data_IF_903072090757
#
_entry.id   IF_903072090757
#
_cell.length_a   1.000
_cell.length_b   1.000
_cell.length_c   1.000
_cell.angle_alpha   90.00
_cell.angle_beta   90.00
_cell.angle_gamma   90.00
#
_symmetry.space_group_name_H-M   'P 1'
#
loop_
_entity.id
_entity.type
_entity.pdbx_description
1 polymer ?
#
# COMPACT_ATOMS: atom_id res chain seq x y z
N UNK A 1 -9.63 -4.32 0.47
CA UNK A 1 -10.06 -3.53 1.09
C UNK A 1 -9.18 -2.32 1.34
N UNK A 2 -9.80 -1.25 1.79
CA UNK A 2 -9.54 0.29 1.70
C UNK A 2 -8.20 -0.23 2.67
N UNK A 3 -8.80 -0.97 3.83
CA UNK A 3 -7.99 -1.03 5.51
C UNK A 3 -8.36 0.11 6.10
N UNK A 4 -7.88 0.22 7.43
CA UNK A 4 -8.73 0.92 8.36
C UNK A 4 -7.66 2.85 8.02
N UNK A 5 -6.05 2.28 7.84
CA UNK A 5 -5.90 3.79 7.17
C UNK A 5 -5.80 4.45 5.79
N UNK A 6 -7.23 3.77 5.30
CA UNK A 6 -7.05 5.05 4.40
C UNK A 6 -7.45 6.30 4.68
N UNK A 7 -7.38 7.44 3.63
CA UNK A 7 -7.86 8.99 3.68
C UNK A 7 -7.81 9.23 2.87
N UNK A 8 -8.51 10.41 2.36
CA UNK A 8 -8.51 10.94 1.12
C UNK A 8 -6.98 11.17 0.53
N UNK A 9 -7.13 11.35 -0.59
CA UNK A 9 -5.80 11.36 -1.54
C UNK A 9 -5.81 12.62 -2.37
N UNK A 10 -4.77 13.10 -3.30
CA UNK A 10 -4.64 14.95 -3.89
C UNK A 10 -4.25 13.99 -4.84
N UNK A 11 -4.60 14.84 -5.72
CA UNK A 11 -4.21 14.55 -6.83
C UNK A 11 -2.54 15.57 -7.35
N UNK A 12 -1.72 14.63 -7.87
CA UNK A 12 0.06 15.16 -7.75
C UNK A 12 0.77 13.68 -8.10
N UNK A 13 1.89 13.95 -8.36
CA UNK A 13 2.69 13.18 -8.85
C UNK A 13 3.62 12.71 -8.21
N UNK A 14 4.37 14.06 -7.20
CA UNK A 14 5.15 13.56 -5.81
C UNK A 14 4.28 13.29 -4.91
N UNK A 15 4.49 12.62 -4.46
CA UNK A 15 3.61 12.44 -2.92
C UNK A 15 4.25 12.38 -1.70
N UNK A 16 5.86 12.57 -1.67
CA UNK A 16 6.19 12.59 -0.25
C UNK A 16 6.09 14.23 0.16
N UNK A 17 5.22 14.95 -0.15
CA UNK A 17 5.35 16.41 0.60
C UNK A 17 6.25 16.71 1.34
N UNK A 18 7.98 16.51 0.57
CA UNK A 18 9.30 16.49 0.98
C UNK A 18 9.93 16.22 2.06
N UNK A 19 9.27 14.35 1.70
CA UNK A 19 9.95 13.77 3.28
C UNK A 19 10.80 13.21 2.91
N UNK A 20 12.08 13.07 3.75
CA UNK A 20 12.84 12.44 3.55
C UNK A 20 13.19 11.03 3.07
N UNK A 21 13.77 10.39 2.53
CA UNK A 21 13.11 8.57 2.09
C UNK A 21 14.59 8.64 1.22
N UNK A 22 14.25 7.15 1.16
CA UNK A 22 14.90 6.33 -0.43
C UNK A 22 13.97 7.00 -1.04
N UNK A 23 14.24 7.44 -2.74
CA UNK A 23 13.39 7.98 -3.54
C UNK A 23 12.94 6.79 -3.96
N UNK A 24 11.72 6.66 -4.70
CA UNK A 24 11.49 5.53 -5.33
C UNK A 24 10.33 6.23 -6.72
N UNK A 25 10.42 6.37 -7.56
CA UNK A 25 9.66 6.45 -8.86
C UNK A 25 8.83 4.83 -9.31
N UNK A 26 7.33 5.15 -9.02
CA UNK A 26 6.28 4.00 -8.78
C UNK A 26 5.97 4.46 -10.56
N UNK A 27 6.05 3.24 -11.21
CA UNK A 27 5.00 3.11 -12.27
C UNK A 27 4.28 2.08 -12.92
N UNK A 28 2.98 2.35 -13.34
CA UNK A 28 1.60 1.78 -13.09
C UNK A 28 1.62 1.68 -14.90
N UNK A 29 1.74 0.26 -15.17
CA UNK A 29 0.92 -0.12 -16.43
C UNK A 29 -0.89 -0.71 -16.58
N UNK A 30 -1.96 0.10 -16.54
CA UNK A 30 -2.73 0.02 -16.93
C UNK A 30 -3.38 -0.92 -18.18
N UNK A 31 -3.90 -1.92 -18.47
CA UNK A 31 -3.98 -3.48 -19.00
C UNK A 31 -5.43 -3.83 -18.77
N UNK A 32 -6.44 -3.71 -19.92
CA UNK A 32 -7.71 -4.92 -19.82
C UNK A 32 -7.14 -6.52 -19.77
N UNK A 33 -8.10 -7.04 -19.88
CA UNK A 33 -7.83 -8.77 -19.85
C UNK A 33 -7.06 -9.09 -21.48
N UNK A 34 -7.31 -7.83 -22.47
CA UNK A 34 -6.74 -8.15 -23.95
C UNK A 34 -5.00 -7.85 -23.87
N UNK A 35 -4.63 -7.34 -22.75
CA UNK A 35 -3.43 -6.32 -22.84
C UNK A 35 -3.82 -5.15 -23.70
N UNK A 36 -5.01 -4.47 -23.87
CA UNK A 36 -5.03 -3.31 -23.88
C UNK A 36 -4.98 -2.67 -23.24
N UNK A 37 -4.41 -0.90 -23.73
CA UNK A 37 -4.20 -0.24 -22.48
C UNK A 37 -5.52 0.64 -22.26
N UNK A 38 -5.85 1.01 -20.83
CA UNK A 38 -6.38 2.04 -19.82
C UNK A 38 -5.94 3.21 -20.08
N UNK A 39 -7.10 4.21 -20.86
CA UNK A 39 -6.91 5.39 -20.57
C UNK A 39 -8.03 6.18 -19.47
N UNK A 40 -7.94 6.96 -19.02
CA UNK A 40 -8.50 7.63 -18.11
C UNK A 40 -8.94 6.84 -16.76
N UNK A 41 -7.95 5.88 -16.50
CA UNK A 41 -8.58 4.90 -15.44
C UNK A 41 -7.83 5.85 -13.95
N UNK A 42 -8.54 6.52 -12.98
CA UNK A 42 -8.10 6.76 -11.63
C UNK A 42 -6.92 5.62 -11.00
N UNK A 43 -5.58 5.99 -10.77
CA UNK A 43 -5.02 4.95 -9.78
C UNK A 43 -4.72 5.88 -8.69
N UNK A 44 -5.63 5.66 -7.21
CA UNK A 44 -5.20 5.77 -5.91
C UNK A 44 -4.50 5.32 -5.61
N UNK A 45 -3.46 5.57 -4.55
CA UNK A 45 -2.06 5.25 -4.14
C UNK A 45 -2.05 5.59 -2.48
N UNK A 46 -1.94 4.75 -1.52
CA UNK A 46 -1.17 5.16 -0.18
C UNK A 46 -0.58 4.25 0.54
N UNK A 47 0.46 4.61 1.28
CA UNK A 47 1.38 4.03 2.09
C UNK A 47 1.87 4.82 3.39
N UNK A 48 2.38 3.60 4.46
CA UNK A 48 3.67 4.84 5.32
C UNK A 48 4.54 5.28 5.37
N UNK A 49 5.06 6.34 5.68
CA UNK A 49 6.34 6.99 5.84
C UNK A 49 7.50 6.14 5.96
N UNK A 50 8.60 6.46 5.76
CA UNK A 50 9.82 5.78 6.63
C UNK A 50 9.80 5.61 8.00
N UNK A 51 9.26 6.06 8.82
CA UNK A 51 8.90 5.80 10.13
C UNK A 51 7.97 4.97 10.45
N UNK A 52 7.39 4.67 9.37
CA UNK A 52 6.12 3.62 9.88
C UNK A 52 4.71 3.86 10.24
N UNK A 53 4.24 5.38 9.98
CA UNK A 53 3.32 6.08 9.83
C UNK A 53 2.18 6.30 9.04
N UNK A 54 1.32 6.32 9.10
CA UNK A 54 -0.40 7.02 8.14
C UNK A 54 -0.16 9.10 8.27
N UNK A 55 -0.14 9.16 7.65
CA UNK A 55 -0.79 10.17 7.34
C UNK A 55 -2.37 10.61 7.36
N UNK A 56 -2.90 11.14 7.43
CA UNK A 56 -4.74 12.12 7.07
C UNK A 56 -5.80 11.78 8.36
N UNK A 57 -6.70 13.03 8.46
CA UNK A 57 -7.41 13.62 9.29
C UNK A 57 -8.44 11.56 9.09
N UNK A 58 -8.72 11.14 7.97
CA UNK A 58 -9.86 10.43 8.53
C UNK A 58 -8.88 9.06 8.55
N UNK A 59 -7.89 8.45 8.77
CA UNK A 59 -7.16 7.54 9.22
C UNK A 59 -6.99 7.59 10.75
N UNK A 60 -7.30 6.32 11.37
CA UNK A 60 -7.58 6.33 12.68
C UNK A 60 -6.12 6.19 13.99
N UNK A 61 -6.79 6.29 14.83
CA UNK A 61 -5.36 6.77 15.84
C UNK A 61 -4.43 5.49 15.65
N UNK A 62 -4.55 4.70 15.54
CA UNK A 62 -3.81 3.56 15.47
C UNK A 62 -2.64 4.08 14.43
N UNK A 63 -3.31 4.28 12.88
CA UNK A 63 -2.63 4.36 12.03
C UNK A 63 -1.94 5.92 11.86
N UNK A 64 -2.21 7.15 12.84
CA UNK A 64 -1.22 7.86 12.93
C UNK A 64 -0.44 7.89 14.01
N UNK A 65 -0.69 6.86 15.11
CA UNK A 65 0.11 6.43 16.47
C UNK A 65 -0.77 8.06 17.09
N UNK A 66 -1.87 8.97 16.76
CA UNK A 66 -2.24 9.52 17.71
C UNK A 66 -1.12 11.34 17.01
N UNK A 67 -0.86 10.81 15.99
CA UNK A 67 0.38 12.63 16.11
C UNK A 67 -0.68 13.41 15.47
N UNK A 68 -0.92 14.62 15.49
CA UNK A 68 -1.35 15.34 15.30
C UNK A 68 -0.23 16.02 13.80
N UNK A 69 0.22 16.04 13.68
CA UNK A 69 1.23 15.95 12.23
C UNK A 69 0.72 15.38 11.18
N UNK A 70 1.18 14.37 11.50
CA UNK A 70 0.05 12.86 10.89
C UNK A 70 -1.08 13.45 10.34
N UNK A 71 -1.68 13.48 10.80
CA UNK A 71 -3.02 14.13 11.04
C UNK A 71 -3.55 14.89 9.98
N UNK A 72 -2.64 16.04 10.53
CA UNK A 72 -2.99 16.76 9.34
C UNK A 72 -2.29 17.23 7.79
N UNK A 73 -1.54 16.01 7.69
CA UNK A 73 -1.22 16.22 6.64
C UNK A 73 -1.30 14.93 5.32
N UNK A 74 -0.97 15.04 4.40
CA UNK A 74 -1.35 13.97 2.86
C UNK A 74 -0.12 13.17 2.45
N UNK A 75 0.91 13.45 3.07
CA UNK A 75 2.24 12.84 2.80
C UNK A 75 2.05 11.17 1.99
N UNK A 76 3.01 10.60 1.24
CA UNK A 76 2.31 9.42 0.60
C UNK A 76 1.07 8.79 0.23
N UNK A 77 0.20 10.07 0.16
CA UNK A 77 -0.87 9.85 -0.65
C UNK A 77 -1.83 10.22 -1.78
N UNK A 78 -1.97 10.18 -3.29
CA UNK A 78 -2.16 10.45 -3.94
C UNK A 78 -2.81 10.04 -5.61
N UNK A 79 -3.78 9.95 -6.50
CA UNK A 79 -4.05 10.31 -7.39
C UNK A 79 -3.83 10.27 -8.53
N UNK A 80 -3.49 9.82 -9.28
CA UNK A 80 -3.11 10.02 -10.97
C UNK A 80 -3.90 9.18 -11.93
N UNK A 81 -4.22 9.87 -13.08
CA UNK A 81 -5.17 9.62 -14.36
C UNK A 81 -4.35 8.82 -15.25
N UNK A 82 -4.65 7.26 -16.10
CA UNK A 82 -3.59 7.21 -16.73
C UNK A 82 -3.75 7.68 -18.16
N UNK A 83 -2.92 7.38 -19.03
CA UNK A 83 -2.60 8.16 -20.37
C UNK A 83 -3.20 7.46 -21.19
N UNK A 84 -3.00 7.71 -22.45
CA UNK A 84 -3.53 6.83 -23.60
C UNK A 84 -2.82 5.72 -23.85
N UNK A 85 -1.86 5.56 -23.26
CA UNK A 85 -0.52 4.04 -22.84
C UNK A 85 -1.30 3.59 -22.10
N UNK A 86 -1.74 3.63 -20.95
CA UNK A 86 -2.70 3.26 -19.47
C UNK A 86 -1.33 3.69 -18.69
N UNK A 87 -0.73 4.49 -18.81
CA UNK A 87 0.35 4.25 -17.65
C UNK A 87 0.31 5.35 -16.29
N UNK A 88 0.48 5.34 -15.29
CA UNK A 88 0.51 6.10 -14.33
C UNK A 88 1.66 6.36 -13.40
N UNK A 89 2.71 7.07 -13.21
CA UNK A 89 3.45 7.19 -12.67
C UNK A 89 3.34 8.16 -11.02
N UNK A 90 4.38 8.02 -10.13
CA UNK A 90 4.63 8.42 -8.44
C UNK A 90 5.76 8.71 -8.50
N UNK A 91 5.98 9.98 -8.10
CA UNK A 91 7.25 10.08 -7.33
C UNK A 91 7.31 10.05 -6.12
N UNK A 92 7.51 9.09 -4.77
CA UNK A 92 7.77 9.15 -3.42
C UNK A 92 9.16 8.80 -3.01
N UNK A 93 8.46 8.09 -1.54
CA UNK A 93 9.93 7.26 -1.06
C UNK A 93 9.72 5.76 -0.49
N UNK A 94 10.80 4.78 -0.38
CA UNK A 94 10.24 3.59 0.41
C UNK A 94 9.22 3.76 1.60
N UNK A 95 8.52 2.79 1.07
CA UNK A 95 7.96 2.51 2.59
C UNK A 95 8.46 2.37 3.43
N UNK A 96 8.10 2.50 4.83
CA UNK A 96 8.25 1.55 6.34
C UNK A 96 7.67 0.57 6.22
N UNK A 97 8.39 0.14 6.99
CA UNK A 97 7.58 -1.47 7.93
C UNK A 97 6.19 -0.74 9.13
N UNK A 98 6.02 -1.37 9.85
CA UNK A 98 5.11 -1.79 10.86
C UNK A 98 4.17 -2.80 11.03
N UNK A 99 4.05 -2.79 12.70
CA UNK A 99 3.82 -4.24 13.10
C UNK A 99 2.72 -5.22 12.83
N UNK A 100 3.02 -6.34 12.74
CA UNK A 100 1.95 -7.55 11.77
C UNK A 100 1.72 -7.11 10.37
N UNK A 101 2.41 -6.29 9.36
CA UNK A 101 2.50 -6.54 8.08
C UNK A 101 3.84 -6.36 7.13
N UNK A 102 4.17 -6.69 6.14
CA UNK A 102 4.94 -6.68 5.42
C UNK A 102 4.95 -5.49 4.47
N UNK A 103 5.92 -4.87 4.35
CA UNK A 103 6.23 -3.91 3.35
C UNK A 103 5.29 -3.42 2.05
N UNK A 104 4.52 -2.69 2.34
CA UNK A 104 3.40 -2.56 0.99
C UNK A 104 3.10 -0.97 0.81
N UNK A 105 2.17 -1.24 -0.35
CA UNK A 105 1.63 -0.04 -1.36
C UNK A 105 0.39 -0.32 -1.38
N UNK A 106 -0.71 0.57 -0.78
CA UNK A 106 -1.69 0.17 -1.13
C UNK A 106 -2.35 0.69 -2.36
N UNK A 107 -3.12 0.17 -3.19
CA UNK A 107 -3.64 1.24 -4.53
C UNK A 107 -5.31 0.73 -4.96
N UNK A 108 -5.95 2.04 -5.20
CA UNK A 108 -7.43 1.76 -5.74
C UNK A 108 -7.27 2.23 -7.26
N UNK A 109 -8.32 1.24 -8.53
CA UNK A 109 -8.07 1.99 -9.39
C UNK A 109 -9.50 1.49 -9.92
N UNK A 110 -10.51 2.95 -9.87
CA UNK A 110 -11.14 3.59 -10.92
C UNK A 110 -11.36 4.02 -12.01
N UNK A 111 -12.46 3.14 -12.99
CA UNK A 111 -12.91 3.80 -14.28
C UNK A 111 -14.29 4.38 -14.33
N UNK A 112 -14.50 5.42 -15.01
CA UNK A 112 -15.33 6.29 -14.72
C UNK A 112 -16.30 6.32 -13.49
N UNK A 113 -15.10 6.45 -12.53
CA UNK A 113 -15.89 6.77 -10.95
C UNK A 113 -16.01 5.35 -10.02
N UNK A 114 -16.64 4.17 -11.27
CA UNK A 114 -16.78 2.59 -10.68
C UNK A 114 -15.10 2.19 -10.10
N UNK A 115 -15.03 1.55 -8.97
CA UNK A 115 -13.74 1.45 -8.51
C UNK A 115 -13.53 -0.42 -8.87
N UNK A 116 -13.07 -0.93 -9.42
CA UNK A 116 -12.53 -2.15 -10.13
C UNK A 116 -11.77 -3.18 -9.79
N UNK A 117 -11.03 -2.58 -8.67
CA UNK A 117 -9.94 -3.09 -7.88
C UNK A 117 -9.43 -2.49 -6.57
N UNK A 118 -9.57 -2.43 -5.33
CA UNK A 118 -8.59 -2.30 -4.39
C UNK A 118 -7.73 -3.54 -3.78
N UNK A 119 -6.27 -2.97 -3.55
CA UNK A 119 -5.26 -4.44 -3.16
C UNK A 119 -4.23 -3.77 -2.55
N UNK A 120 -3.43 -4.63 -2.56
CA UNK A 120 -1.83 -4.09 -2.36
C UNK A 120 -0.84 -4.87 -3.48
N UNK A 121 0.63 -4.02 -2.87
CA UNK A 121 1.80 -3.86 -3.69
C UNK A 121 2.78 -4.29 -2.90
N UNK A 122 3.57 -5.57 -3.32
CA UNK A 122 4.64 -5.48 -1.79
C UNK A 122 6.05 -5.40 -3.04
N UNK A 123 7.02 -5.59 -1.90
CA UNK A 123 8.48 -5.59 -2.41
C UNK A 123 8.97 -7.07 -2.17
N UNK A 124 10.25 -7.41 -2.52
CA UNK A 124 11.17 -8.80 -2.07
C UNK A 124 11.44 -8.36 -1.18
N UNK A 125 10.97 -9.75 -0.13
CA UNK A 125 11.68 -9.70 0.89
C UNK A 125 12.69 -9.44 1.33
N UNK A 126 14.08 -9.67 0.12
CA UNK A 126 15.52 -9.74 0.45
C UNK A 126 15.61 -7.77 -0.05
N UNK A 127 15.09 -7.41 -0.54
CA UNK A 127 15.19 -5.83 -0.72
C UNK A 127 14.42 -5.18 0.45
N UNK A 128 13.86 -5.42 0.67
CA UNK A 128 12.96 -5.09 1.90
C UNK A 128 14.15 -5.14 3.57
N UNK A 129 14.62 -6.13 3.71
CA UNK A 129 15.52 -6.35 4.94
C UNK A 129 17.06 -5.73 4.46
N UNK A 130 17.37 -5.56 3.10
CA UNK A 130 18.24 -4.92 2.64
C UNK A 130 18.45 -3.40 3.01
N UNK A 131 16.83 -2.89 2.45
CA UNK A 131 16.46 -1.22 2.87
C UNK A 131 16.49 -0.98 4.49
N UNK A 132 15.94 -1.61 5.17
CA UNK A 132 15.41 -1.98 6.41
C UNK A 132 17.05 -1.76 7.36
N UNK A 133 17.48 -2.34 6.82
CA UNK A 133 19.05 -2.85 7.67
C UNK A 133 20.02 -1.84 7.75
N UNK A 134 19.83 -1.03 6.43
CA UNK A 134 21.28 -0.24 5.88
C UNK A 134 20.32 1.14 5.38
N UNK A 135 19.74 1.74 5.50
CA UNK A 135 19.34 2.80 5.29
C UNK A 135 19.18 3.58 6.40
N UNK A 136 19.71 4.95 6.97
CA UNK A 136 19.61 5.38 8.11
C UNK A 136 18.40 5.44 8.68
N UNK A 137 17.42 5.84 8.17
CA UNK A 137 15.80 6.74 8.07
C UNK A 137 14.80 5.27 8.25
N UNK A 138 15.22 4.52 7.70
CA UNK A 138 14.56 2.67 7.80
C UNK A 138 15.58 1.54 9.24
N UNK A 139 16.60 1.78 9.51
CA UNK A 139 16.67 1.18 10.34
C UNK A 139 16.49 1.79 11.67
N UNK A 140 16.11 2.70 12.44
CA UNK A 140 16.29 3.40 13.38
C UNK A 140 15.26 2.43 14.67
N UNK A 141 14.61 1.97 14.01
CA UNK A 141 13.46 1.06 14.83
C UNK A 141 14.07 -0.78 14.74
N UNK A 142 14.76 -1.02 14.22
CA UNK A 142 15.26 -2.30 13.82
C UNK A 142 14.78 -3.04 12.91
N UNK A 143 15.25 -4.50 12.73
CA UNK A 143 14.38 -5.40 11.58
C UNK A 143 13.13 -5.23 11.72
N UNK A 144 12.30 -5.41 10.79
CA UNK A 144 10.64 -5.49 10.59
C UNK A 144 10.42 -7.00 11.19
N UNK A 145 8.76 -7.27 11.52
CA UNK A 145 8.88 -7.92 12.23
C UNK A 145 7.54 -9.29 11.30
N UNK A 146 7.14 -8.83 10.58
CA UNK A 146 7.03 -9.70 9.13
C UNK A 146 7.13 -9.50 7.51
N UNK A 147 7.16 -10.70 7.13
CA UNK A 147 7.74 -10.83 5.83
C UNK A 147 6.48 -11.04 5.17
N UNK A 148 6.66 -11.14 3.61
CA UNK A 148 5.93 -12.03 2.68
C UNK A 148 5.23 -12.72 3.12
N UNK A 149 6.09 -14.25 3.58
CA UNK A 149 6.02 -15.44 4.01
C UNK A 149 5.17 -15.51 5.11
N UNK A 150 4.97 -14.73 6.18
CA UNK A 150 4.54 -14.29 7.68
C UNK A 150 3.27 -13.44 7.29
N UNK A 151 2.77 -12.67 6.97
CA UNK A 151 1.97 -11.82 6.61
C UNK A 151 0.34 -12.04 6.70
N UNK A 152 -0.69 -11.81 7.16
CA UNK A 152 -1.91 -12.66 7.07
C UNK A 152 -2.46 -12.02 6.57
N UNK A 153 -2.50 -10.96 5.50
CA UNK A 153 -3.26 -10.58 4.64
C UNK A 153 -2.94 -10.85 3.09
N UNK A 154 -1.81 -11.64 3.29
CA UNK A 154 -1.24 -11.96 1.68
C UNK A 154 -0.84 -13.38 1.82
N UNK A 155 -1.36 -14.16 0.83
CA UNK A 155 -0.86 -15.64 0.67
C UNK A 155 0.33 -15.60 0.28
N UNK A 156 1.10 -16.28 1.01
CA UNK A 156 3.14 -16.96 0.87
C UNK A 156 3.05 -17.21 -0.86
N UNK A 157 2.09 -18.11 -1.20
CA UNK A 157 1.77 -18.38 -2.41
C UNK A 157 1.86 -17.81 -4.00
N UNK A 158 0.77 -16.58 -3.20
CA UNK A 158 0.02 -15.65 -4.39
C UNK A 158 1.18 -14.34 -4.10
N UNK A 159 1.90 -14.11 -3.08
CA UNK A 159 2.44 -12.65 -2.95
C UNK A 159 3.34 -12.33 -4.57
N UNK A 160 4.00 -13.58 -4.63
CA UNK A 160 5.00 -12.80 -6.10
C UNK A 160 4.21 -12.13 -7.09
N UNK A 161 2.63 -12.72 -7.52
CA UNK A 161 1.76 -11.93 -8.12
C UNK A 161 1.64 -10.46 -8.05
N UNK A 162 1.77 -10.37 -6.64
CA UNK A 162 1.20 -8.93 -6.21
C UNK A 162 2.94 -7.68 -6.16
N UNK A 163 3.98 -8.60 -6.38
CA UNK A 163 5.18 -7.74 -6.08
C UNK A 163 5.78 -7.12 -7.30
N UNK A 164 5.99 -6.07 -6.58
CA UNK A 164 6.58 -4.96 -7.78
C UNK A 164 7.86 -5.53 -8.51
N UNK A 165 8.41 -5.47 -9.72
CA UNK A 165 9.68 -5.21 -10.54
C UNK A 165 10.00 -4.28 -9.87
N UNK A 166 11.16 -4.26 -9.65
CA UNK A 166 12.24 -3.09 -9.20
C UNK A 166 13.43 -3.14 -9.77
N UNK A 167 14.53 -2.01 -10.03
CA UNK A 167 15.82 -1.40 -10.28
C UNK A 167 16.14 -0.54 -9.82
N UNK A 168 17.42 -0.47 -9.20
CA UNK A 168 18.15 0.98 -9.04
C UNK A 168 18.70 1.99 -10.33
N UNK A 169 18.17 3.10 -9.64
CA UNK A 169 18.57 3.94 -10.60
C UNK A 169 20.16 4.57 -11.10
N UNK A 170 20.38 5.60 -11.66
CA UNK A 170 21.69 5.98 -11.82
C UNK A 170 21.89 6.98 -10.88
N UNK A 171 20.80 7.79 -10.60
CA UNK A 171 20.88 8.93 -10.10
C UNK A 171 20.09 8.54 -7.99
N UNK A 172 20.32 6.97 -7.77
CA UNK A 172 20.55 6.81 -6.70
C UNK A 172 18.68 6.26 -6.22
N UNK A 173 17.68 6.76 -7.04
CA UNK A 173 16.49 6.25 -7.05
C UNK A 173 16.06 5.04 -7.36
N UNK A 174 15.15 4.70 -6.75
CA UNK A 174 14.61 3.25 -7.11
C UNK A 174 13.53 3.46 -8.12
N UNK A 175 13.67 2.72 -9.34
CA UNK A 175 12.48 2.45 -10.04
C UNK A 175 11.77 1.30 -9.26
N UNK A 176 10.33 0.95 -9.65
CA UNK A 176 9.60 0.01 -9.06
C UNK A 176 8.16 0.39 -10.21
N UNK A 177 7.83 -1.11 -10.74
CA UNK A 177 6.84 -0.79 -11.54
C UNK A 177 5.91 -2.21 -11.85
N UNK A 178 4.52 -2.29 -11.89
CA UNK A 178 3.72 -3.73 -11.56
C UNK A 178 3.06 -3.19 -13.45
N UNK A 179 2.46 -3.73 -13.85
CA UNK A 179 1.33 -4.18 -14.77
C UNK A 179 0.27 -4.60 -13.84
N UNK A 180 -0.88 -3.94 -14.14
CA UNK A 180 -2.25 -4.11 -14.08
C UNK A 180 -2.69 -4.65 -14.55
N UNK A 181 -3.66 -5.46 -15.01
CA UNK A 181 -4.59 -6.33 -15.72
C UNK A 181 -5.79 -5.79 -14.62
N UNK A 182 -7.14 -5.30 -15.52
CA UNK A 182 -7.88 -4.56 -14.79
C UNK A 182 -9.42 -5.45 -15.79
N UNK A 183 -10.30 -6.41 -14.67
CA UNK A 183 -11.13 -7.00 -15.31
C UNK A 183 -12.18 -5.97 -16.09
N UNK A 184 -12.92 -6.69 -17.05
CA UNK A 184 -13.35 -6.01 -17.71
C UNK A 184 -14.87 -5.28 -17.29
N UNK A 185 -15.60 -6.04 -16.37
CA UNK A 185 -16.87 -5.54 -15.97
C UNK A 185 -16.21 -5.92 -14.30
N UNK A 186 -17.07 -4.83 -13.78
CA UNK A 186 -17.08 -4.79 -12.30
C UNK A 186 -17.85 -6.05 -11.57
N UNK A 187 -19.31 -7.23 -12.52
CA UNK A 187 -19.95 -8.02 -11.99
C UNK A 187 -18.92 -9.13 -12.29
N UNK A 188 -17.83 -8.90 -13.05
CA UNK A 188 -16.76 -10.31 -12.81
C UNK A 188 -16.28 -10.67 -11.56
N UNK A 189 -15.91 -11.83 -10.97
CA UNK A 189 -15.65 -12.40 -9.97
C UNK A 189 -14.15 -11.79 -9.80
N UNK A 190 -14.15 -11.31 -8.63
CA UNK A 190 -12.83 -10.80 -7.64
C UNK A 190 -11.72 -12.39 -7.63
N UNK A 191 -10.98 -11.50 -8.09
CA UNK A 191 -9.53 -12.82 -7.77
C UNK A 191 -9.39 -13.00 -5.96
N UNK A 192 -10.33 -14.09 -5.64
CA UNK A 192 -9.52 -14.39 -4.46
C UNK A 192 -8.34 -14.71 -4.27
N UNK A 193 -7.53 -14.68 -3.20
CA UNK A 193 -6.25 -15.04 -2.57
C UNK A 193 -6.62 -16.04 -1.71
N UNK A 194 -6.49 -17.33 -1.88
CA UNK A 194 -6.89 -17.88 -1.34
C UNK A 194 -5.85 -18.47 0.44
N UNK A 195 -6.46 -18.05 1.34
CA UNK A 195 -5.74 -17.69 2.43
C UNK A 195 -5.78 -16.39 3.38
N UNK A 196 -6.07 -15.91 1.75
CA UNK A 196 -6.25 -13.71 3.00
C UNK A 196 -7.50 -13.89 3.60
N UNK A 197 -7.47 -13.26 4.62
CA UNK A 197 -8.81 -13.22 5.87
C UNK A 197 -9.75 -11.70 5.02
N UNK A 198 -10.68 -12.19 4.34
CA UNK A 198 -11.76 -11.21 4.29
C UNK A 198 -11.83 -10.06 3.66
N UNK A 199 -12.09 -9.94 1.80
CA UNK A 199 -12.80 -8.78 1.26
C UNK A 199 -14.31 -9.41 1.47
N UNK A 200 -14.96 -8.40 1.67
CA UNK A 200 -16.38 -8.26 2.07
C UNK A 200 -17.08 -8.48 1.10
N UNK A 201 -17.73 -9.90 0.82
CA UNK A 201 -18.85 -10.03 0.26
C UNK A 201 -20.12 -9.95 0.47
N UNK A 202 -20.91 -9.04 -0.16
CA UNK A 202 -22.05 -8.94 -0.54
C UNK A 202 -23.10 -10.25 -0.06
N UNK A 203 -23.49 -10.62 1.30
CA UNK A 203 -24.30 -11.50 1.88
C UNK A 203 -24.86 -10.92 2.40
N UNK A 204 -26.33 -11.43 2.77
CA UNK A 204 -27.61 -10.48 3.59
C UNK A 204 -27.21 -11.74 5.00
N UNK A 205 -27.93 -10.66 6.24
CA UNK A 205 -28.45 -11.63 7.31
C UNK A 205 -27.73 -12.78 7.64
N UNK A 206 -27.33 -12.19 9.29
CA UNK A 206 -27.65 -13.30 10.48
C UNK A 206 -26.82 -13.33 11.47
N UNK A 207 -26.99 -12.38 12.11
CA UNK A 207 -26.86 -12.81 14.21
C UNK A 207 -25.33 -12.53 14.72
N UNK A 208 -25.55 -11.54 15.92
CA UNK A 208 -24.05 -11.39 16.59
C UNK A 208 -24.13 -12.82 17.14
N UNK A 209 -22.28 -12.36 17.71
CA UNK A 209 -21.80 -13.17 18.85
C UNK A 209 -20.84 -11.62 19.17
N UNK A 210 -20.37 -12.05 20.45
CA UNK A 210 -19.69 -10.77 21.17
C UNK A 210 -18.53 -10.63 21.25
N UNK A 211 -17.74 -9.44 20.59
CA UNK A 211 -16.18 -9.34 20.77
C UNK A 211 -15.97 -9.71 22.28
N UNK A 212 -14.47 -10.34 21.94
CA UNK A 212 -13.88 -10.75 22.91
C UNK A 212 -12.72 -9.29 23.20
N UNK A 213 -12.65 -8.50 24.18
CA UNK A 213 -12.55 -7.57 24.59
C UNK A 213 -10.68 -8.06 24.75
N UNK A 214 -10.02 -7.39 23.79
CA UNK A 214 -8.24 -7.58 24.47
C UNK A 214 -8.10 -6.32 24.58
N UNK A 215 -7.57 -6.78 25.85
CA UNK A 215 -6.98 -5.47 27.23
C UNK A 215 -6.01 -4.83 26.21
N UNK A 216 -5.54 -3.78 26.83
CA UNK A 216 -4.83 -2.39 26.09
C UNK A 216 -3.29 -2.65 25.95
N UNK A 217 -2.69 -3.17 25.13
CA UNK A 217 -1.23 -3.31 25.06
C UNK A 217 -0.45 -2.11 25.41
N UNK A 218 0.69 -2.17 26.54
CA UNK A 218 1.26 -0.93 27.10
C UNK A 218 2.49 -0.53 26.57
N UNK A 219 2.86 0.68 26.89
CA UNK A 219 3.77 1.30 26.28
C UNK A 219 5.43 0.37 25.71
N UNK A 220 5.85 0.59 24.45
CA UNK A 220 7.20 -0.29 24.33
C UNK A 220 8.13 0.30 25.83
N UNK A 221 8.94 -0.82 26.12
CA UNK A 221 10.37 -0.39 27.35
C UNK A 221 10.89 0.36 26.91
N UNK A 222 10.52 1.77 27.33
CA UNK A 222 11.35 2.94 27.86
C UNK A 222 13.13 2.57 28.78
N UNK A 223 14.01 3.13 27.52
CA UNK A 223 15.38 2.48 27.91
C UNK A 223 15.74 3.52 29.28
N UNK A 224 16.85 2.60 29.93
CA UNK A 224 17.59 3.00 31.23
C UNK A 224 18.88 2.98 30.78
#
# INVERSE_FOLDING_TARGET
TLGPCYAATVERTDISEGHDGLPVRLAFLLVDESCTPIEGATVDIWHVAPEGLYSGDDASDFCTSGDAIARAARWFRGVQTSDSKGRVNFDTCFPGWYSSRTIHIHFTVRINGAEYVTSQLFFDDALDDEIVGTQPLYNTRGQRDTTNQTDSVVSASSVADYTFQTARMADGAMLAWKTLVIRSSTSSALCDIPGGSGGPGGGDGGRGGPFGEGGPMGPPPGDR
#
